data_IF_201246659309
#
_entry.id   IF_201246659309
#
_cell.length_a   1.000
_cell.length_b   1.000
_cell.length_c   1.000
_cell.angle_alpha   90.00
_cell.angle_beta   90.00
_cell.angle_gamma   90.00
#
_symmetry.space_group_name_H-M   'P 1'
#
loop_
_entity.id
_entity.type
_entity.pdbx_description
1 polymer ?
#
# COMPACT_ATOMS: atom_id res chain seq x y z
N UNK A 1 0.91 -2.61 3.29
CA UNK A 1 2.78 -2.21 3.26
C UNK A 1 2.43 -1.49 3.51
N UNK A 2 4.59 -1.06 3.71
CA UNK A 2 5.21 0.12 4.40
C UNK A 2 6.24 0.14 4.05
N UNK A 3 6.96 -0.42 3.34
CA UNK A 3 8.31 -0.36 2.86
C UNK A 3 8.04 -0.26 1.26
N UNK A 4 9.60 -0.12 0.27
CA UNK A 4 9.54 -0.51 -1.04
C UNK A 4 9.65 -1.75 -1.06
N UNK A 5 10.59 -2.33 -0.13
CA UNK A 5 10.91 -3.91 -0.18
C UNK A 5 9.55 -4.56 -0.34
N UNK A 6 8.81 -4.44 0.69
CA UNK A 6 7.34 -4.88 1.10
C UNK A 6 7.12 -4.87 -0.63
N UNK A 7 6.86 -3.83 -1.62
CA UNK A 7 6.02 -3.88 -2.50
C UNK A 7 6.49 -4.37 -3.41
N UNK A 8 7.54 -4.55 -3.97
CA UNK A 8 8.50 -5.11 -4.82
C UNK A 8 8.57 -7.00 -4.83
N UNK A 9 8.80 -7.00 -3.39
CA UNK A 9 8.54 -8.39 -3.25
C UNK A 9 6.88 -9.09 -3.14
N UNK A 10 6.59 -8.45 -3.08
CA UNK A 10 4.94 -8.68 -3.06
C UNK A 10 4.28 -8.87 -4.68
N UNK A 11 4.73 -7.80 -5.17
CA UNK A 11 4.73 -7.54 -6.84
C UNK A 11 5.37 -8.94 -7.59
N UNK A 12 6.62 -9.14 -7.40
CA UNK A 12 7.24 -10.22 -7.72
C UNK A 12 6.68 -11.20 -7.10
N UNK A 13 6.23 -11.79 -6.63
CA UNK A 13 5.16 -13.04 -6.15
C UNK A 13 3.72 -13.34 -6.31
N UNK A 14 3.60 -12.38 -7.64
CA UNK A 14 2.46 -11.77 -8.50
C UNK A 14 0.89 -11.57 -7.71
N UNK A 15 1.45 -10.69 -6.63
CA UNK A 15 0.42 -9.98 -6.09
C UNK A 15 -0.82 -9.37 -7.08
N UNK A 16 -2.25 -9.77 -7.16
CA UNK A 16 -3.00 -8.39 -7.79
C UNK A 16 -3.09 -7.48 -7.80
N UNK A 17 -3.05 -6.91 -5.97
CA UNK A 17 -3.28 -5.84 -5.38
C UNK A 17 -2.29 -6.08 -4.27
N UNK A 18 -2.15 -4.60 -3.58
CA UNK A 18 -1.66 -3.95 -2.85
C UNK A 18 -1.94 -3.25 -2.06
N UNK A 19 -2.23 -3.47 -0.55
CA UNK A 19 -2.96 -2.79 0.27
C UNK A 19 -2.07 -1.72 1.06
N UNK A 20 -3.01 -0.36 1.26
CA UNK A 20 -2.01 0.68 2.27
C UNK A 20 -3.25 1.32 3.46
N UNK A 21 -2.71 0.97 4.53
CA UNK A 21 -3.81 1.32 5.49
C UNK A 21 -3.92 2.93 6.59
N UNK A 22 -4.54 3.47 6.19
CA UNK A 22 -4.89 5.01 6.58
C UNK A 22 -5.59 4.89 7.62
N UNK A 23 -6.54 3.99 8.36
CA UNK A 23 -7.04 3.58 9.17
C UNK A 23 -6.16 3.42 10.31
N UNK A 24 -6.83 3.99 11.64
CA UNK A 24 -5.73 3.72 12.72
C UNK A 24 -5.36 2.21 13.87
N UNK A 25 -4.37 2.31 14.47
CA UNK A 25 -3.34 1.22 14.32
C UNK A 25 -1.98 1.27 14.22
N UNK A 26 -1.41 0.29 14.57
CA UNK A 26 -0.02 -0.15 14.73
C UNK A 26 0.66 0.11 12.79
N UNK A 27 -0.63 0.09 11.80
CA UNK A 27 0.18 -0.60 10.58
C UNK A 27 -0.38 0.77 9.81
N UNK A 28 -0.63 1.83 10.16
CA UNK A 28 -1.63 3.41 9.82
C UNK A 28 -0.24 4.01 8.70
N UNK A 29 -0.60 4.42 7.84
CA UNK A 29 0.14 4.80 6.90
C UNK A 29 -0.46 6.45 6.76
N UNK A 30 0.14 7.91 6.61
CA UNK A 30 -0.23 9.16 6.54
C UNK A 30 -0.34 9.11 4.45
N UNK A 31 -0.96 9.76 4.00
CA UNK A 31 -0.93 10.10 2.48
C UNK A 31 0.75 10.07 2.41
N UNK A 32 1.43 10.85 2.84
CA UNK A 32 2.59 11.22 2.49
C UNK A 32 3.62 10.22 2.91
N UNK A 33 3.46 9.07 3.46
CA UNK A 33 3.81 7.82 3.85
C UNK A 33 3.57 7.10 2.86
N UNK A 34 2.52 7.25 2.15
CA UNK A 34 1.74 6.24 0.93
C UNK A 34 2.20 6.21 -0.34
N UNK A 35 2.48 7.71 -0.47
CA UNK A 35 2.69 8.04 -2.23
C UNK A 35 4.19 7.74 -2.48
N UNK A 36 5.25 7.41 -1.80
CA UNK A 36 6.47 6.78 -2.21
C UNK A 36 6.37 5.43 -2.60
N UNK A 37 5.51 4.80 -1.51
CA UNK A 37 5.28 3.30 -1.82
C UNK A 37 3.72 2.74 -2.97
N UNK A 38 3.32 3.75 -3.47
CA UNK A 38 2.33 3.74 -4.29
C UNK A 38 2.78 3.53 -5.64
N UNK A 39 3.49 4.81 -5.45
CA UNK A 39 4.58 5.07 -6.88
C UNK A 39 5.46 4.01 -7.63
N UNK A 40 6.09 3.14 -6.45
CA UNK A 40 6.47 1.74 -7.15
C UNK A 40 5.80 0.61 -6.97
N UNK A 41 4.41 0.84 -7.04
CA UNK A 41 3.66 -0.24 -7.77
C UNK A 41 3.80 -0.38 -9.27
N UNK A 42 3.98 -1.37 -9.33
CA UNK A 42 3.91 -2.02 -10.69
C UNK A 42 2.94 -1.92 -11.77
N UNK A 43 2.82 -1.44 -12.68
CA UNK A 43 1.31 -1.19 -13.80
C UNK A 43 0.79 -3.07 -13.86
N UNK A 44 -0.49 -2.89 -13.76
CA UNK A 44 -1.08 -4.57 -13.49
C UNK A 44 -1.67 -4.33 -12.25
N UNK A 45 -0.90 -4.12 -11.13
CA UNK A 45 -0.91 -4.61 -9.41
C UNK A 45 -2.31 -3.43 -9.31
N UNK A 46 -3.04 -3.78 -8.81
CA UNK A 46 -4.07 -2.25 -8.34
C UNK A 46 -3.93 -1.94 -6.82
N UNK A 47 -3.64 -0.46 -6.22
CA UNK A 47 -3.57 -0.47 -5.07
C UNK A 47 -5.00 0.23 -4.49
N UNK A 48 -4.67 -0.35 -3.22
CA UNK A 48 -6.07 -0.45 -2.51
C UNK A 48 -5.90 0.39 -1.34
N UNK A 49 -6.30 1.66 -0.60
CA UNK A 49 -6.38 2.12 0.52
C UNK A 49 -7.64 1.45 0.89
N UNK A 50 -6.80 0.89 2.31
CA UNK A 50 -8.25 0.86 3.52
C UNK A 50 -8.16 1.94 4.46
N UNK A 51 -9.82 2.16 4.65
CA UNK A 51 -9.84 3.07 5.56
C UNK A 51 -11.26 2.62 6.33
N UNK A 52 -11.08 2.84 7.46
CA UNK A 52 -12.22 2.48 8.98
C UNK A 52 -12.85 3.45 9.33
N UNK A 53 -14.25 4.05 9.44
CA UNK A 53 -14.47 4.39 9.80
C UNK A 53 -14.16 6.18 9.85
N UNK A 54 -13.98 6.19 8.35
CA UNK A 54 -13.67 7.86 7.62
C UNK A 54 -14.89 8.06 6.81
N UNK A 55 -15.01 9.59 6.97
CA UNK A 55 -15.82 9.73 6.30
C UNK A 55 -15.02 10.31 4.66
#
# INVERSE_FOLDING_TARGET
MRTIDDVERCAAAGADALGFIFADGARRLTPAQAAPLTAAVPAGVVRVGVFANSP
#
